data_IF_216863961386
#
_entry.id   IF_216863961386
#
_cell.length_a   1.000
_cell.length_b   1.000
_cell.length_c   1.000
_cell.angle_alpha   90.00
_cell.angle_beta   90.00
_cell.angle_gamma   90.00
#
_symmetry.space_group_name_H-M   'P 1'
#
loop_
_entity.id
_entity.type
_entity.pdbx_description
1 polymer ?
#
# COMPACT_ATOMS: atom_id res chain seq x y z
N UNK A 1 -29.71 13.02 -14.05
CA UNK A 1 -29.30 12.79 -12.48
C UNK A 1 -28.26 11.93 -12.65
N UNK A 2 -27.39 12.25 -12.69
CA UNK A 2 -25.66 11.94 -12.47
C UNK A 2 -25.98 11.36 -10.93
N UNK A 3 -25.60 9.53 -11.31
CA UNK A 3 -25.30 8.88 -9.98
C UNK A 3 -23.96 8.78 -9.41
N UNK A 4 -24.66 9.75 -8.54
CA UNK A 4 -23.53 9.79 -7.11
C UNK A 4 -23.11 8.69 -6.59
N UNK A 5 -23.89 7.77 -6.72
CA UNK A 5 -23.68 5.75 -6.13
C UNK A 5 -21.97 5.29 -6.69
N UNK A 6 -21.98 5.74 -7.72
CA UNK A 6 -20.69 5.35 -7.85
C UNK A 6 -19.99 5.57 -7.19
N UNK A 7 -19.25 6.56 -6.90
CA UNK A 7 -18.22 6.72 -5.96
C UNK A 7 -18.31 6.05 -4.73
N UNK A 8 -18.80 5.97 -4.07
CA UNK A 8 -19.25 5.26 -2.82
C UNK A 8 -18.87 3.89 -2.96
N UNK A 9 -18.89 3.41 -4.04
CA UNK A 9 -18.30 1.62 -4.15
C UNK A 9 -16.76 1.65 -4.71
N UNK A 10 -16.51 2.61 -5.33
CA UNK A 10 -14.96 3.12 -5.32
C UNK A 10 -13.99 3.16 -4.26
N UNK A 11 -12.89 2.14 -4.17
CA UNK A 11 -11.97 2.50 -2.95
C UNK A 11 -11.18 3.66 -3.15
N UNK A 12 -10.24 4.03 -2.37
CA UNK A 12 -9.97 5.23 -2.90
C UNK A 12 -8.91 5.44 -3.63
N UNK A 13 -8.18 3.63 -3.79
CA UNK A 13 -7.02 3.65 -5.03
C UNK A 13 -7.41 2.85 -6.08
N UNK A 14 -8.65 2.35 -5.95
CA UNK A 14 -9.39 2.54 -7.38
C UNK A 14 -9.78 3.65 -8.58
N UNK A 15 -9.03 4.59 -7.49
CA UNK A 15 -9.02 6.00 -8.92
C UNK A 15 -7.95 6.50 -10.00
N UNK A 16 -7.06 5.26 -9.26
CA UNK A 16 -5.99 5.59 -10.01
C UNK A 16 -5.59 3.80 -10.48
N UNK A 17 -5.46 2.91 -12.15
CA UNK A 17 -5.55 2.35 -12.57
C UNK A 17 -4.39 1.79 -12.39
N UNK A 18 -3.07 2.32 -11.98
CA UNK A 18 -1.64 1.63 -11.42
C UNK A 18 -1.99 1.44 -10.57
N UNK A 19 -2.31 1.72 -9.10
CA UNK A 19 -2.42 2.23 -7.95
C UNK A 19 -3.57 1.24 -7.61
N UNK A 20 -4.71 0.95 -7.93
CA UNK A 20 -5.40 0.01 -7.91
C UNK A 20 -5.24 -1.53 -8.39
N UNK A 21 -4.56 -2.07 -9.61
CA UNK A 21 -3.77 -2.83 -10.06
C UNK A 21 -2.68 -2.96 -8.55
N UNK A 22 -1.68 -2.62 -8.21
CA UNK A 22 -0.92 -2.32 -7.51
C UNK A 22 -1.59 -3.29 -6.03
N UNK A 23 -2.69 -2.78 -5.47
CA UNK A 23 -3.26 -2.87 -4.33
C UNK A 23 -3.90 -3.84 -4.45
N UNK A 24 -4.39 -4.42 -5.56
CA UNK A 24 -4.85 -5.40 -5.75
C UNK A 24 -3.79 -6.69 -5.93
N UNK A 25 -2.98 -6.64 -6.49
CA UNK A 25 -1.80 -7.71 -6.54
C UNK A 25 -1.50 -7.88 -5.10
N UNK A 26 -1.50 -6.75 -4.23
CA UNK A 26 -0.82 -6.80 -2.64
C UNK A 26 -1.94 -7.52 -2.21
N UNK A 27 -3.03 -7.47 -2.48
CA UNK A 27 -4.12 -8.19 -1.89
C UNK A 27 -4.15 -9.48 -2.07
N UNK A 28 -3.62 -10.31 -3.24
CA UNK A 28 -3.74 -11.50 -3.44
C UNK A 28 -2.78 -12.04 -3.26
N UNK A 29 -1.83 -11.55 -2.85
CA UNK A 29 -0.18 -11.79 -2.19
C UNK A 29 0.03 -12.70 -1.09
N UNK A 30 0.66 -13.59 -0.92
CA UNK A 30 0.82 -14.36 0.55
C UNK A 30 1.28 -13.59 1.88
N UNK A 31 0.72 -13.59 2.97
CA UNK A 31 0.83 -12.74 4.31
C UNK A 31 2.07 -12.69 4.35
N UNK A 32 3.06 -13.06 4.04
CA UNK A 32 4.36 -13.11 4.08
C UNK A 32 4.97 -11.77 3.39
N UNK A 33 4.40 -11.86 1.58
CA UNK A 33 4.80 -10.94 0.87
C UNK A 33 3.81 -9.20 1.22
N UNK A 34 2.90 -9.29 1.58
CA UNK A 34 1.88 -8.43 2.20
C UNK A 34 2.53 -8.12 3.14
N UNK A 35 2.92 -8.27 4.18
CA UNK A 35 3.81 -8.07 5.63
C UNK A 35 5.17 -7.07 5.26
N UNK A 36 6.10 -7.79 4.00
CA UNK A 36 7.20 -7.09 3.50
C UNK A 36 6.89 -5.42 2.47
N UNK A 37 5.98 -5.91 1.89
CA UNK A 37 5.45 -4.67 1.12
C UNK A 37 5.25 -3.87 2.25
N UNK A 38 4.16 -3.85 3.21
CA UNK A 38 4.08 -3.13 3.88
C UNK A 38 5.08 -2.05 4.79
N UNK A 39 6.04 -3.16 5.56
CA UNK A 39 6.95 -2.58 6.01
C UNK A 39 8.00 -1.87 4.99
N UNK A 40 8.22 -2.20 3.62
CA UNK A 40 9.07 -1.14 2.95
C UNK A 40 8.03 0.23 2.57
N UNK A 41 6.97 0.31 2.02
CA UNK A 41 6.44 1.18 2.38
C UNK A 41 6.08 2.36 3.31
N UNK A 42 5.82 1.84 4.57
CA UNK A 42 5.92 2.72 5.77
C UNK A 42 7.72 3.33 5.71
N UNK A 43 8.70 2.68 5.64
CA UNK A 43 10.04 2.66 5.44
C UNK A 43 9.87 3.87 4.55
N UNK A 44 10.31 3.49 3.13
CA UNK A 44 10.10 4.57 2.17
C UNK A 44 9.31 6.29 2.68
N UNK A 45 7.93 5.97 2.67
CA UNK A 45 7.22 6.69 3.47
C UNK A 45 8.02 8.00 4.50
N UNK A 46 8.64 7.09 5.42
CA UNK A 46 8.62 7.61 6.56
C UNK A 46 10.47 8.82 6.07
N UNK A 47 11.24 7.83 5.31
CA UNK A 47 12.32 8.57 5.02
C UNK A 47 12.03 9.58 3.96
N UNK A 48 11.01 9.71 3.11
CA UNK A 48 11.13 11.05 2.30
C UNK A 48 10.24 12.01 3.04
N UNK A 49 9.41 11.51 4.24
CA UNK A 49 9.08 12.72 5.04
C UNK A 49 10.15 13.25 5.73
N UNK A 50 10.83 12.82 6.54
CA UNK A 50 12.26 13.77 7.54
C UNK A 50 13.01 13.98 6.55
N UNK A 51 13.34 13.40 5.13
CA UNK A 51 14.06 14.17 4.23
C UNK A 51 13.51 15.37 3.86
N UNK A 52 12.02 15.84 3.64
CA UNK A 52 11.64 16.84 2.79
C UNK A 52 11.00 17.69 4.39
N UNK A 53 11.75 17.57 5.51
CA UNK A 53 11.56 17.97 7.26
C UNK A 53 10.32 18.74 6.82
N UNK A 54 9.30 17.54 6.56
CA UNK A 54 7.76 18.13 6.63
C UNK A 54 7.40 17.61 7.87
N UNK A 55 7.72 16.48 8.79
CA UNK A 55 7.43 16.42 10.04
C UNK A 55 8.65 15.91 10.54
N UNK A 56 8.83 16.33 12.06
CA UNK A 56 9.77 16.14 13.03
C UNK A 56 9.79 14.97 13.66
N UNK A 57 8.88 14.08 13.50
CA UNK A 57 8.73 12.85 14.09
C UNK A 57 7.94 11.81 13.40
N UNK A 58 8.56 10.60 13.48
CA UNK A 58 7.36 9.18 12.56
C UNK A 58 6.09 9.34 13.62
N UNK A 59 6.34 8.87 14.70
CA UNK A 59 5.24 9.23 15.55
C UNK A 59 3.93 10.21 14.60
N UNK A 60 4.45 11.51 14.39
CA UNK A 60 3.17 12.46 14.11
C UNK A 60 2.71 11.94 12.43
N UNK A 61 4.03 11.27 12.15
CA UNK A 61 3.54 10.84 10.69
C UNK A 61 2.15 9.76 11.09
N UNK A 62 2.43 8.56 11.22
CA UNK A 62 1.65 7.85 12.15
C UNK A 62 0.40 8.19 12.65
N UNK A 63 0.64 9.19 13.60
CA UNK A 63 -0.88 10.17 14.09
C UNK A 63 -1.59 10.73 12.99
N UNK A 64 -0.45 11.19 12.09
CA UNK A 64 -1.78 11.98 10.51
C UNK A 64 -2.82 11.17 9.77
N UNK A 65 -2.27 9.72 10.11
CA UNK A 65 -2.56 8.98 8.81
C UNK A 65 -3.55 8.37 9.44
N UNK A 66 -3.91 8.00 10.65
CA UNK A 66 -4.87 7.01 11.65
C UNK A 66 -6.15 8.50 11.80
N UNK A 67 -5.92 9.56 11.73
CA UNK A 67 -7.33 10.45 12.29
C UNK A 67 -8.51 10.17 10.90
N UNK A 68 -8.45 9.73 9.94
CA UNK A 68 -9.31 9.16 8.78
C UNK A 68 -9.98 8.24 9.25
N UNK A 69 -10.84 7.38 10.44
CA UNK A 69 -12.23 6.78 10.14
C UNK A 69 -13.00 6.81 9.24
N UNK A 70 -12.91 5.75 8.08
CA UNK A 70 -13.50 5.89 6.59
C UNK A 70 -14.40 4.39 7.73
N UNK A 71 -15.84 5.32 7.38
CA UNK A 71 -16.93 4.49 7.88
C UNK A 71 -17.36 3.29 6.50
N UNK A 72 -17.05 2.49 7.05
CA UNK A 72 -16.84 1.31 5.44
C UNK A 72 -15.82 0.07 5.80
N UNK A 73 -16.55 -0.71 7.15
CA UNK A 73 -16.57 -2.07 7.12
C UNK A 73 -14.91 -2.67 6.96
N UNK A 74 -14.34 -3.41 7.58
CA UNK A 74 -13.63 -4.60 7.45
C UNK A 74 -12.88 -4.81 6.33
N UNK A 75 -12.00 -3.92 5.38
CA UNK A 75 -11.13 -3.78 4.21
C UNK A 75 -9.89 -5.14 4.78
N UNK A 76 -9.92 -5.37 3.50
CA UNK A 76 -8.78 -6.64 3.88
C UNK A 76 -7.56 -6.40 4.46
N UNK A 77 -6.76 -5.08 4.39
CA UNK A 77 -5.79 -4.67 5.28
C UNK A 77 -5.70 -3.60 6.72
N UNK A 78 -7.11 -4.35 7.01
CA UNK A 78 -7.68 -3.78 8.31
C UNK A 78 -7.20 -4.43 9.52
N UNK A 79 -7.10 -5.72 9.05
CA UNK A 79 -6.53 -7.72 9.48
C UNK A 79 -5.66 -7.13 10.10
N UNK A 80 -4.65 -6.23 9.84
CA UNK A 80 -3.42 -6.52 10.02
C UNK A 80 -2.79 -4.60 10.48
N UNK A 81 -2.17 -4.51 11.60
CA UNK A 81 -2.30 -3.06 11.72
C UNK A 81 -0.30 -2.29 10.80
N UNK A 82 0.07 -3.38 10.31
CA UNK A 82 1.35 -3.47 9.42
C UNK A 82 0.57 -2.72 8.62
N UNK A 83 -0.03 -3.34 7.73
CA UNK A 83 -1.02 -2.78 6.43
C UNK A 83 -1.94 -1.99 6.54
N UNK A 84 -2.40 -1.70 7.41
CA UNK A 84 -3.44 -0.70 7.81
C UNK A 84 -2.47 0.77 7.53
N UNK A 85 -1.78 0.52 8.46
CA UNK A 85 -0.79 2.01 8.52
C UNK A 85 0.04 2.35 7.22
N UNK A 86 0.12 0.65 6.61
CA UNK A 86 1.34 1.26 5.32
C UNK A 86 -0.35 1.84 4.34
N UNK A 87 -0.85 1.39 4.57
CA UNK A 87 -2.05 1.93 3.00
C UNK A 87 -2.58 3.19 3.45
N UNK A 88 -2.74 3.22 4.61
CA UNK A 88 -3.43 4.79 5.10
C UNK A 88 -2.30 5.98 5.15
N UNK A 89 -0.35 5.51 5.49
CA UNK A 89 0.27 6.45 4.83
C UNK A 89 0.51 6.64 3.31
N UNK A 90 0.38 5.60 2.78
CA UNK A 90 -0.13 5.67 1.18
C UNK A 90 -1.08 6.51 0.77
N UNK A 91 -2.15 6.70 1.89
CA UNK A 91 -3.21 7.66 1.24
C UNK A 91 -2.63 8.70 1.43
N UNK A 92 -1.63 9.05 2.40
CA UNK A 92 -1.86 10.98 2.58
C UNK A 92 -0.38 11.40 1.42
N UNK A 93 0.06 10.42 1.08
CA UNK A 93 1.41 10.73 0.40
C UNK A 93 1.14 11.60 -1.65
N UNK A 94 1.53 12.54 -1.59
CA UNK A 94 1.51 13.18 -3.13
C UNK A 94 1.39 11.99 -4.22
N UNK A 95 0.67 12.24 -5.18
CA UNK A 95 0.30 11.56 -6.06
C UNK A 95 1.51 10.81 -6.99
N UNK A 96 2.48 11.57 -7.03
CA UNK A 96 3.86 11.80 -7.61
C UNK A 96 4.72 10.39 -6.87
N UNK A 97 4.83 10.56 -5.71
CA UNK A 97 4.99 9.46 -4.42
C UNK A 97 4.43 8.48 -4.74
N UNK A 98 2.99 8.68 -4.53
CA UNK A 98 2.54 7.25 -4.73
C UNK A 98 2.38 6.51 -5.69
N UNK A 99 2.22 7.18 -7.12
CA UNK A 99 3.24 6.49 -8.01
C UNK A 99 4.15 5.63 -8.23
N UNK A 100 4.98 5.93 -7.84
CA UNK A 100 6.38 5.60 -7.47
C UNK A 100 6.66 4.52 -6.57
N UNK A 101 5.40 4.41 -5.30
CA UNK A 101 5.49 3.32 -4.88
C UNK A 101 4.57 2.47 -4.86
N UNK A 102 3.54 2.78 -5.93
CA UNK A 102 2.74 1.53 -6.93
C UNK A 102 3.69 0.69 -7.66
N UNK A 103 5.12 1.01 -8.22
CA UNK A 103 5.68 0.84 -9.24
C UNK A 103 6.48 -0.42 -8.06
N UNK A 104 6.86 0.04 -6.72
CA UNK A 104 7.94 -0.20 -6.19
C UNK A 104 7.01 -1.78 -6.04
N UNK A 105 5.52 -1.64 -5.74
CA UNK A 105 4.66 -2.69 -4.95
C UNK A 105 4.83 -3.93 -6.12
N UNK A 106 4.86 -3.28 -6.93
CA UNK A 106 4.71 -4.21 -8.52
C UNK A 106 5.81 -4.92 -8.94
N UNK A 107 6.65 -3.58 -8.75
CA UNK A 107 8.51 -4.45 -9.29
C UNK A 107 8.38 -5.72 -7.80
N UNK A 108 8.40 -5.50 -6.79
CA UNK A 108 8.71 -6.68 -5.57
C UNK A 108 7.78 -7.96 -5.71
N UNK A 109 6.33 -7.81 -5.88
CA UNK A 109 5.72 -8.60 -6.36
C UNK A 109 5.43 -9.56 -7.53
N UNK A 110 6.58 -8.84 -8.47
CA UNK A 110 6.91 -10.06 -9.81
C UNK A 110 8.29 -10.26 -9.45
N UNK A 111 9.11 -9.72 -8.63
CA UNK A 111 10.58 -10.53 -8.37
C UNK A 111 9.93 -11.81 -7.54
N UNK A 112 9.21 -11.47 -6.61
CA UNK A 112 8.77 -12.73 -5.66
C UNK A 112 8.03 -13.92 -6.51
N UNK A 113 7.34 -13.56 -7.71
CA UNK A 113 6.94 -14.30 -8.30
C UNK A 113 7.71 -15.14 -9.04
N UNK A 114 9.26 -14.69 -9.87
CA UNK A 114 10.12 -14.84 -10.48
C UNK A 114 10.62 -16.27 -9.62
N UNK A 115 11.33 -15.60 -8.66
CA UNK A 115 11.72 -16.82 -6.85
C UNK A 115 10.99 -17.82 -6.55
N UNK A 116 9.90 -17.76 -7.18
CA UNK A 116 9.20 -19.52 -6.82
C UNK A 116 9.32 -19.96 -7.78
N UNK A 117 9.20 -19.61 -8.57
CA UNK A 117 10.15 -20.52 -10.03
C UNK A 117 10.84 -21.22 -9.91
N UNK A 118 11.85 -20.47 -9.13
CA UNK A 118 13.01 -20.89 -9.52
C UNK A 118 13.69 -21.83 -7.82
N UNK A 119 13.11 -22.36 -7.05
CA UNK A 119 12.64 -23.09 -5.75
C UNK A 119 12.43 -24.82 -6.20
N UNK A 120 11.92 -24.48 -7.71
CA UNK A 120 11.34 -26.00 -7.80
C UNK A 120 12.15 -26.83 -8.79
N UNK A 121 13.19 -26.07 -9.01
CA UNK A 121 14.05 -27.22 -9.58
C UNK A 121 15.88 -27.68 -9.35
N UNK A 122 14.80 -28.57 -7.86
CA UNK A 122 16.35 -29.16 -6.95
C UNK A 122 15.10 -30.68 -6.12
N UNK A 123 14.70 -30.68 -7.18
CA UNK A 123 14.35 -32.47 -6.67
C UNK A 123 14.49 -33.07 -7.84
N UNK A 124 16.16 -33.34 -8.34
CA UNK A 124 16.29 -34.73 -8.78
C UNK A 124 17.58 -35.22 -8.15
#
# INVERSE_FOLDING_TARGET
MINDDDDQIRRWYDKDPILSKAVNILETSSDNLQIQIALNLITVIIEHNIDNNTYSSVDEIIASADDEKEFGSNRWYDLDDTLKTAIQLLKTCSNELRGKLAEDIAAIVTEALNNVDSEEALDI
#
